data_IF_464936635240
#
_entry.id   IF_464936635240
#
_cell.length_a   1.000
_cell.length_b   1.000
_cell.length_c   1.000
_cell.angle_alpha   90.00
_cell.angle_beta   90.00
_cell.angle_gamma   90.00
#
_symmetry.space_group_name_H-M   'P 1'
#
loop_
_entity.id
_entity.type
_entity.pdbx_description
1 polymer ?
#
# COMPACT_ATOMS: atom_id res chain seq x y z
N UNK A 1 11.73 -10.32 -15.95
CA UNK A 1 10.52 -9.74 -16.83
C UNK A 1 10.98 -8.30 -18.03
N UNK A 2 10.93 -8.49 -19.03
CA UNK A 2 11.23 -7.41 -19.50
C UNK A 2 9.58 -6.74 -20.17
N UNK A 3 9.57 -5.54 -19.83
CA UNK A 3 8.13 -4.30 -20.20
C UNK A 3 8.59 -4.32 -21.31
N UNK A 4 7.77 -4.15 -22.22
CA UNK A 4 7.50 -4.14 -23.77
C UNK A 4 6.68 -2.69 -23.73
N UNK A 5 8.16 -1.57 -24.31
CA UNK A 5 7.38 0.08 -23.93
C UNK A 5 6.39 0.65 -24.03
N UNK A 6 5.53 -0.24 -25.84
CA UNK A 6 4.38 -0.47 -26.34
C UNK A 6 3.29 -0.64 -25.62
N UNK A 7 3.11 -1.77 -25.30
CA UNK A 7 2.29 -2.29 -24.08
C UNK A 7 2.08 -1.61 -22.81
N UNK A 8 3.20 -0.92 -22.12
CA UNK A 8 3.39 -0.12 -21.06
C UNK A 8 2.82 1.11 -21.24
N UNK A 9 2.81 2.10 -22.77
CA UNK A 9 2.02 3.45 -22.75
C UNK A 9 0.62 3.08 -22.96
N UNK A 10 0.56 2.07 -23.88
CA UNK A 10 -1.01 1.66 -23.87
C UNK A 10 -1.65 1.11 -22.37
N UNK A 11 -1.20 0.83 -21.49
CA UNK A 11 -1.47 0.35 -20.44
C UNK A 11 -2.13 1.26 -19.57
N UNK A 12 -1.46 2.44 -19.51
CA UNK A 12 -1.43 3.58 -18.35
C UNK A 12 -2.18 5.04 -19.51
N UNK A 13 -2.28 4.56 -20.52
CA UNK A 13 -2.73 5.79 -21.28
C UNK A 13 -2.05 6.82 -21.70
N UNK A 14 -0.58 6.45 -21.71
CA UNK A 14 0.74 7.66 -21.89
C UNK A 14 0.52 8.76 -22.85
N UNK A 15 -0.17 7.94 -23.75
CA UNK A 15 0.14 8.30 -25.77
C UNK A 15 -0.98 9.89 -25.58
N UNK A 16 -2.48 9.67 -24.60
CA UNK A 16 -3.25 10.68 -24.83
C UNK A 16 -3.16 12.14 -23.45
N UNK A 17 -1.80 11.75 -23.28
CA UNK A 17 -1.55 13.05 -22.35
C UNK A 17 -1.25 14.04 -22.82
N UNK A 18 -1.91 15.29 -22.53
CA UNK A 18 -1.64 16.35 -23.27
C UNK A 18 -0.51 17.28 -22.28
N UNK A 19 -0.29 17.31 -21.21
CA UNK A 19 1.26 17.63 -20.91
C UNK A 19 0.59 18.82 -19.71
N UNK A 20 -0.96 18.81 -19.63
CA UNK A 20 -1.45 19.76 -19.02
C UNK A 20 -0.98 20.60 -17.31
N UNK A 21 -0.45 19.33 -17.24
CA UNK A 21 0.07 19.57 -15.44
C UNK A 21 -0.55 19.29 -14.52
N UNK A 22 -1.90 19.27 -14.66
CA UNK A 22 -2.93 19.31 -13.31
C UNK A 22 -2.67 18.12 -12.31
N UNK A 23 -2.31 16.81 -13.22
CA UNK A 23 -1.35 15.98 -11.91
C UNK A 23 -0.14 16.58 -10.94
N UNK A 24 0.61 17.40 -11.36
CA UNK A 24 1.59 17.93 -10.79
C UNK A 24 1.33 18.82 -9.65
N UNK A 25 -0.06 19.51 -10.58
CA UNK A 25 -0.70 20.87 -9.51
C UNK A 25 -1.21 20.19 -8.31
N UNK A 26 -2.54 19.60 -8.52
CA UNK A 26 -2.89 18.79 -7.47
C UNK A 26 -1.88 17.71 -6.44
N UNK A 27 -0.56 17.29 -7.01
CA UNK A 27 -0.52 16.41 -6.23
C UNK A 27 0.12 17.43 -4.36
N UNK A 28 -0.40 16.46 -3.34
CA UNK A 28 -0.29 16.72 -2.29
C UNK A 28 0.93 16.27 -1.49
N UNK A 29 1.99 15.90 -2.32
CA UNK A 29 3.33 15.93 -1.58
C UNK A 29 4.65 16.58 -2.65
N UNK A 30 3.90 17.00 -3.57
CA UNK A 30 4.82 18.21 -4.74
C UNK A 30 5.83 19.47 -3.77
N UNK A 31 5.03 19.69 -2.67
CA UNK A 31 6.13 20.66 -1.80
C UNK A 31 7.13 20.50 -0.91
N UNK A 32 7.32 18.55 -0.74
CA UNK A 32 8.11 17.97 0.41
C UNK A 32 8.88 16.66 -0.30
N UNK A 33 8.42 16.75 -1.51
CA UNK A 33 9.15 16.08 -2.62
C UNK A 33 9.58 16.41 -4.17
N UNK A 34 10.56 16.01 -5.05
CA UNK A 34 10.93 16.31 -6.40
C UNK A 34 10.03 15.47 -7.23
N UNK A 35 8.92 14.88 -6.86
CA UNK A 35 7.73 14.51 -7.85
C UNK A 35 7.23 15.53 -8.25
N UNK A 36 7.57 15.14 -9.86
CA UNK A 36 6.77 15.57 -10.79
C UNK A 36 6.17 14.64 -12.04
N UNK A 37 4.66 14.38 -11.23
CA UNK A 37 3.76 13.85 -12.60
C UNK A 37 3.79 14.12 -13.64
N UNK A 38 3.79 15.21 -14.03
CA UNK A 38 3.79 15.80 -15.63
C UNK A 38 4.60 15.13 -16.65
N UNK A 39 6.08 15.64 -15.69
CA UNK A 39 7.62 15.16 -15.92
C UNK A 39 7.47 13.50 -16.19
N UNK A 40 7.15 12.84 -15.32
CA UNK A 40 7.02 11.33 -15.06
C UNK A 40 6.80 10.82 -16.31
N UNK A 41 5.19 11.58 -16.61
CA UNK A 41 4.35 10.88 -17.90
C UNK A 41 5.31 10.91 -18.95
N UNK A 42 5.89 11.95 -19.27
CA UNK A 42 6.76 12.53 -20.18
C UNK A 42 7.77 11.39 -20.74
N UNK A 43 8.92 11.40 -19.55
CA UNK A 43 9.70 10.89 -19.54
C UNK A 43 9.46 9.24 -20.08
N UNK A 44 8.57 8.28 -19.11
CA UNK A 44 8.18 7.22 -19.48
C UNK A 44 7.41 6.97 -20.83
N UNK A 45 6.87 7.67 -21.31
CA UNK A 45 6.25 7.68 -23.16
C UNK A 45 7.37 7.96 -23.73
N UNK A 46 8.62 8.41 -23.65
CA UNK A 46 9.64 8.60 -24.42
C UNK A 46 10.42 7.84 -24.12
N UNK A 47 10.98 7.18 -22.97
CA UNK A 47 11.92 6.65 -22.70
C UNK A 47 11.70 4.43 -23.18
N UNK A 48 13.02 4.15 -23.77
CA UNK A 48 13.23 2.69 -24.11
C UNK A 48 13.61 1.73 -23.01
N UNK A 49 14.23 2.87 -21.65
CA UNK A 49 15.18 2.08 -20.34
C UNK A 49 14.35 2.45 -19.54
N UNK A 50 13.54 1.32 -18.77
CA UNK A 50 12.75 1.46 -17.64
C UNK A 50 13.81 1.53 -16.38
N UNK A 51 15.01 0.96 -16.82
CA UNK A 51 16.07 0.82 -15.46
C UNK A 51 16.95 1.92 -14.88
N UNK A 52 16.75 3.10 -16.02
CA UNK A 52 16.61 4.34 -15.46
C UNK A 52 15.83 4.68 -14.26
N UNK A 53 14.86 4.64 -13.93
CA UNK A 53 13.77 5.10 -13.32
C UNK A 53 14.05 4.49 -11.80
N UNK A 54 15.08 3.32 -11.44
CA UNK A 54 15.13 2.73 -10.29
C UNK A 54 15.93 3.82 -9.27
N UNK A 55 16.83 5.11 -10.32
CA UNK A 55 17.51 6.05 -9.56
C UNK A 55 16.42 7.43 -8.79
N UNK A 56 14.87 6.85 -9.35
CA UNK A 56 13.83 8.51 -8.86
C UNK A 56 13.16 7.89 -7.54
N UNK A 57 14.32 8.18 -6.80
CA UNK A 57 13.47 8.05 -5.22
C UNK A 57 12.19 9.17 -5.27
N UNK A 58 12.29 9.48 -6.04
CA UNK A 58 10.47 10.40 -5.59
C UNK A 58 9.54 9.40 -6.44
N UNK A 59 9.59 8.30 -7.02
CA UNK A 59 8.67 7.35 -7.30
C UNK A 59 7.80 6.76 -6.08
N UNK A 60 9.05 6.78 -4.57
CA UNK A 60 8.14 6.47 -3.60
C UNK A 60 7.71 7.24 -2.53
N UNK A 61 7.81 8.66 -2.71
CA UNK A 61 6.73 9.56 -1.94
C UNK A 61 5.60 9.60 -2.50
N UNK A 62 5.02 9.13 -3.82
CA UNK A 62 3.74 9.11 -4.00
C UNK A 62 3.13 7.78 -2.98
N UNK A 63 1.40 9.02 -2.51
CA UNK A 63 0.68 8.15 -1.24
C UNK A 63 -0.14 7.40 -2.07
N UNK A 64 -0.41 7.43 -3.46
CA UNK A 64 -1.28 6.68 -4.46
C UNK A 64 -2.75 7.13 -3.53
N UNK A 65 -2.60 8.68 -3.83
CA UNK A 65 -4.06 9.07 -3.26
C UNK A 65 -4.96 9.18 -3.98
N UNK A 66 -4.48 8.93 -5.84
CA UNK A 66 -5.41 9.22 -6.77
C UNK A 66 -5.95 10.45 -6.73
N UNK A 67 -5.29 11.56 -6.90
CA UNK A 67 -5.84 12.81 -6.81
C UNK A 67 -5.50 13.13 -8.10
N UNK A 68 -4.27 12.67 -8.85
CA UNK A 68 -3.31 13.32 -9.91
C UNK A 68 -4.37 12.38 -11.54
N UNK A 69 -4.81 11.11 -11.21
CA UNK A 69 -5.75 10.09 -11.96
C UNK A 69 -7.22 10.41 -11.97
N UNK A 70 -7.77 11.04 -10.94
CA UNK A 70 -9.43 11.67 -11.17
C UNK A 70 -9.60 12.77 -11.65
N UNK A 71 -8.59 13.81 -11.30
CA UNK A 71 -8.42 15.28 -12.36
C UNK A 71 -7.83 15.09 -13.75
N UNK A 72 -7.19 14.09 -14.14
CA UNK A 72 -6.47 14.29 -14.90
C UNK A 72 -7.73 14.55 -16.72
N UNK A 73 -8.09 15.63 -16.86
CA UNK A 73 -8.70 16.22 -18.58
C UNK A 73 -8.69 14.66 -19.51
N UNK A 74 -7.26 13.98 -19.67
CA UNK A 74 -7.10 13.22 -20.91
C UNK A 74 -7.56 11.61 -20.08
N UNK A 75 -7.63 11.48 -19.06
CA UNK A 75 -7.95 10.12 -18.26
C UNK A 75 -6.49 9.55 -18.51
N UNK A 76 -5.25 9.70 -18.20
CA UNK A 76 -3.95 9.01 -18.03
C UNK A 76 -4.22 8.26 -16.86
N UNK A 77 -3.63 7.35 -16.67
CA UNK A 77 -4.13 6.17 -15.46
C UNK A 77 -3.01 6.64 -14.61
N UNK A 78 -2.53 7.51 -14.11
CA UNK A 78 -1.25 8.75 -13.24
C UNK A 78 -0.85 7.48 -12.23
N UNK A 79 -1.88 6.96 -11.21
CA UNK A 79 -1.50 6.03 -9.90
C UNK A 79 -0.84 4.72 -10.09
N UNK A 80 -1.95 4.19 -11.09
CA UNK A 80 -1.37 2.73 -11.97
C UNK A 80 -0.17 3.17 -12.48
N UNK A 81 0.20 4.07 -13.05
CA UNK A 81 1.18 3.92 -13.67
C UNK A 81 3.13 3.87 -12.85
N UNK A 82 2.47 4.99 -11.72
CA UNK A 82 3.51 4.88 -10.78
C UNK A 82 3.60 3.34 -9.97
N UNK A 83 2.50 2.74 -9.60
CA UNK A 83 2.16 1.24 -9.28
C UNK A 83 3.07 -0.06 -10.19
N UNK A 84 2.46 0.32 -11.70
CA UNK A 84 3.30 -1.01 -12.15
C UNK A 84 5.00 -0.17 -12.47
N UNK A 85 5.21 0.83 -12.32
CA UNK A 85 6.89 1.16 -12.29
C UNK A 85 7.35 0.82 -11.11
N UNK A 86 6.67 0.69 -9.79
CA UNK A 86 7.12 0.48 -8.75
C UNK A 86 7.22 -1.20 -8.53
N UNK A 87 5.87 -2.08 -9.42
CA UNK A 87 6.26 -3.36 -9.54
C UNK A 87 7.16 -3.83 -10.60
N UNK A 88 7.72 -3.20 -11.45
CA UNK A 88 9.00 -3.31 -11.87
C UNK A 88 10.19 -3.51 -11.37
N UNK A 89 9.92 -2.38 -10.74
CA UNK A 89 11.67 -2.19 -9.86
C UNK A 89 11.42 -2.99 -8.65
N UNK A 90 10.78 -3.91 -8.16
CA UNK A 90 10.44 -4.52 -6.98
C UNK A 90 11.01 -5.91 -7.42
N UNK A 91 10.28 -6.69 -8.66
CA UNK A 91 10.74 -7.65 -9.10
C UNK A 91 12.07 -7.94 -9.74
N UNK A 92 12.60 -6.52 -9.66
CA UNK A 92 13.99 -7.09 -9.90
C UNK A 92 15.16 -6.89 -8.52
N UNK A 93 14.29 -6.35 -7.35
CA UNK A 93 15.30 -6.46 -6.27
C UNK A 93 15.61 -4.23 -6.12
N UNK A 94 15.51 -3.60 -6.95
CA UNK A 94 15.54 -2.22 -7.02
C UNK A 94 14.78 -1.72 -7.00
N UNK A 95 14.87 -1.67 -5.25
CA UNK A 95 13.96 -0.90 -3.77
C UNK A 95 14.87 -0.40 -2.78
N UNK A 96 14.37 0.91 -2.67
CA UNK A 96 14.76 1.02 -1.32
C UNK A 96 14.92 0.46 -0.27
N UNK A 97 16.16 0.42 0.50
CA UNK A 97 16.30 -0.54 1.62
C UNK A 97 14.97 -1.12 2.75
N UNK A 98 14.62 0.36 3.28
CA UNK A 98 13.27 0.63 3.94
C UNK A 98 11.83 -0.01 3.77
N UNK A 99 11.85 -0.21 2.07
CA UNK A 99 10.65 -0.87 1.06
C UNK A 99 11.12 -2.27 1.42
N UNK A 100 12.54 -2.70 1.08
CA UNK A 100 12.72 -4.27 1.79
C UNK A 100 12.48 -4.92 2.52
N UNK A 101 12.93 -4.28 3.55
CA UNK A 101 12.50 -4.77 5.30
C UNK A 101 11.67 -4.72 5.27
N UNK A 102 10.73 -4.01 4.95
CA UNK A 102 9.02 -3.99 5.03
C UNK A 102 8.39 -5.26 4.53
N UNK A 103 8.66 -5.53 2.80
CA UNK A 103 8.59 -6.92 2.12
C UNK A 103 8.63 -8.02 2.79
N UNK A 104 10.14 -7.97 3.86
CA UNK A 104 11.05 -9.04 4.01
C UNK A 104 9.71 -9.44 5.57
N UNK A 105 10.20 -8.13 6.05
CA UNK A 105 9.28 -8.11 7.78
C UNK A 105 7.68 -9.11 7.42
N UNK A 106 6.79 -8.43 6.34
CA UNK A 106 5.31 -8.95 5.87
C UNK A 106 5.71 -10.44 5.42
N UNK A 107 6.76 -10.49 4.82
CA UNK A 107 6.89 -12.37 4.30
C UNK A 107 7.04 -13.13 5.76
N UNK A 108 7.95 -12.91 6.34
CA UNK A 108 8.25 -13.81 7.74
C UNK A 108 7.52 -13.81 9.13
N UNK A 109 7.28 -11.97 9.48
CA UNK A 109 5.99 -11.96 10.64
C UNK A 109 4.70 -11.78 10.25
N UNK A 110 4.09 -11.65 9.28
CA UNK A 110 2.89 -11.02 8.50
C UNK A 110 2.59 -9.56 9.04
N UNK A 111 3.36 -8.79 9.26
CA UNK A 111 3.30 -7.50 8.79
C UNK A 111 4.55 -6.38 8.86
N UNK A 112 4.20 -5.76 8.10
CA UNK A 112 5.82 -4.71 7.86
C UNK A 112 6.45 -3.81 8.60
N UNK A 113 6.25 -4.33 9.90
CA UNK A 113 6.98 -3.46 11.15
C UNK A 113 8.22 -4.50 11.87
N UNK A 114 8.21 -5.97 11.17
CA UNK A 114 9.15 -7.22 11.93
C UNK A 114 8.88 -7.00 13.37
N UNK A 115 7.31 -6.67 14.09
CA UNK A 115 6.73 -7.11 14.86
C UNK A 115 6.38 -8.37 15.17
N UNK A 116 6.58 -9.19 16.23
CA UNK A 116 6.25 -10.64 16.71
C UNK A 116 4.92 -11.11 16.25
N UNK A 117 4.62 -11.67 15.40
CA UNK A 117 3.49 -12.76 15.53
C UNK A 117 2.41 -12.80 16.34
N UNK A 118 3.28 -13.57 17.55
CA UNK A 118 2.92 -13.76 18.85
C UNK A 118 2.25 -13.00 19.76
N UNK A 119 2.82 -11.96 19.53
CA UNK A 119 2.85 -10.74 20.52
C UNK A 119 1.10 -9.62 19.76
N UNK A 120 0.90 -10.02 18.64
CA UNK A 120 -0.18 -9.30 17.61
C UNK A 120 -1.79 -9.05 18.59
N UNK A 121 -1.85 -9.93 19.86
CA UNK A 121 -3.29 -9.71 20.18
C UNK A 121 -2.72 -9.60 21.73
N UNK A 122 -1.56 -8.92 22.03
CA UNK A 122 -1.31 -8.86 23.11
C UNK A 122 -2.43 -7.59 24.09
N UNK A 123 -2.70 -6.75 23.06
CA UNK A 123 -3.58 -5.65 23.46
C UNK A 123 -4.81 -5.79 23.53
N UNK A 124 -5.23 -7.57 23.57
CA UNK A 124 -6.72 -7.26 23.91
C UNK A 124 -7.15 -7.72 25.10
N UNK A 125 -5.75 -8.50 25.77
CA UNK A 125 -6.02 -9.40 26.74
C UNK A 125 -6.99 -9.05 27.74
N UNK A 126 -6.89 -7.35 28.45
CA UNK A 126 -8.33 -7.21 29.30
C UNK A 126 -9.86 -6.63 28.76
N UNK A 127 -10.20 -7.23 27.10
CA UNK A 127 -11.06 -6.79 26.39
C UNK A 127 -12.22 -8.16 26.69
N UNK A 128 -11.37 -9.55 27.12
CA UNK A 128 -12.62 -10.59 26.98
C UNK A 128 -12.65 -10.91 25.49
N UNK A 129 -11.93 -10.96 24.42
CA UNK A 129 -12.19 -10.85 22.55
C UNK A 129 -12.14 -12.46 22.78
N UNK A 130 -12.64 -13.31 22.15
CA UNK A 130 -12.64 -14.43 21.83
C UNK A 130 -11.20 -14.65 20.52
N UNK A 131 -10.49 -14.96 20.82
CA UNK A 131 -9.74 -15.70 19.68
C UNK A 131 -9.88 -17.10 18.72
N UNK A 132 -9.79 -17.03 17.44
CA UNK A 132 -10.14 -18.07 16.28
C UNK A 132 -9.20 -19.27 16.85
N UNK A 133 -10.20 -20.39 16.98
CA UNK A 133 -9.63 -21.62 17.11
C UNK A 133 -10.08 -21.99 18.63
N UNK A 134 -10.57 -21.06 19.64
CA UNK A 134 -11.24 -20.83 21.19
C UNK A 134 -12.48 -21.32 21.08
N UNK A 135 -13.28 -21.47 19.98
CA UNK A 135 -14.42 -21.53 19.65
C UNK A 135 -14.86 -21.34 17.98
N UNK A 136 -16.30 -20.96 18.42
CA UNK A 136 -17.01 -21.09 17.10
C UNK A 136 -17.45 -19.37 17.31
N UNK A 137 -17.21 -18.70 16.42
CA UNK A 137 -18.15 -17.19 16.19
C UNK A 137 -18.32 -17.10 15.11
N UNK A 138 -19.60 -16.71 14.95
CA UNK A 138 -20.74 -16.18 13.18
C UNK A 138 -19.85 -14.99 12.51
N UNK A 139 -19.04 -14.37 13.08
CA UNK A 139 -18.49 -13.10 12.62
C UNK A 139 -17.00 -13.44 13.00
N UNK A 140 -15.72 -12.93 12.23
CA UNK A 140 -14.37 -12.47 12.17
C UNK A 140 -14.35 -10.64 12.07
N UNK A 141 -13.61 -10.40 13.16
CA UNK A 141 -13.12 -9.10 12.81
C UNK A 141 -11.84 -9.37 12.83
N UNK A 142 -11.65 -8.78 11.53
CA UNK A 142 -10.76 -8.85 10.51
C UNK A 142 -9.60 -7.12 11.47
N UNK A 143 -8.48 -7.03 12.37
CA UNK A 143 -8.01 -6.16 12.94
C UNK A 143 -6.99 -5.26 12.11
N UNK A 144 -6.43 -5.95 11.54
CA UNK A 144 -5.31 -5.35 10.63
C UNK A 144 -3.72 -4.88 11.62
N UNK A 145 -3.16 -4.43 10.54
CA UNK A 145 -1.83 -4.76 11.10
C UNK A 145 -1.36 -3.12 12.33
N UNK A 146 -1.95 -1.71 11.80
CA UNK A 146 -2.40 -0.91 12.79
C UNK A 146 -2.45 -1.61 13.87
N UNK A 147 -3.18 -1.23 13.87
CA UNK A 147 -4.17 -1.42 15.07
C UNK A 147 -3.66 -2.29 16.46
N UNK A 148 -3.07 -3.29 15.60
CA UNK A 148 -2.33 -4.46 16.21
C UNK A 148 -1.03 -4.21 16.97
N UNK A 149 -0.55 -3.26 16.13
CA UNK A 149 1.37 -2.90 17.05
C UNK A 149 1.55 -1.57 16.91
N UNK A 150 1.10 -0.32 16.72
CA UNK A 150 0.98 0.57 16.95
C UNK A 150 -0.39 1.44 18.21
N UNK A 151 0.46 1.60 19.02
CA UNK A 151 -0.51 2.24 20.59
C UNK A 151 -1.11 3.39 19.93
N UNK A 152 -0.65 4.36 19.20
CA UNK A 152 -2.17 5.54 19.01
C UNK A 152 -2.93 5.10 18.58
N UNK A 153 -2.94 4.09 17.70
CA UNK A 153 -4.15 3.82 17.10
C UNK A 153 -5.23 2.56 17.76
N UNK A 154 -4.85 1.94 18.73
CA UNK A 154 -5.52 0.86 19.03
C UNK A 154 -6.61 0.77 20.24
N UNK A 155 -6.71 2.56 20.85
CA UNK A 155 -7.60 3.16 21.43
C UNK A 155 -9.38 2.95 20.54
N UNK A 156 -8.93 3.50 18.99
CA UNK A 156 -10.02 2.93 18.46
C UNK A 156 -10.42 1.39 18.00
N UNK A 157 -9.80 0.41 17.90
CA UNK A 157 -10.08 -0.58 17.90
C UNK A 157 -10.30 -1.37 19.52
N UNK A 158 -10.23 -1.24 20.14
CA UNK A 158 -10.65 -1.11 21.50
C UNK A 158 -12.12 -0.86 21.58
N UNK A 159 -12.39 0.89 21.28
CA UNK A 159 -14.04 1.21 21.29
C UNK A 159 -14.80 0.40 19.89
N UNK A 160 -14.51 0.16 19.17
CA UNK A 160 -15.23 -0.77 18.31
C UNK A 160 -15.36 -2.19 19.06
N UNK A 161 -14.41 -2.39 19.46
CA UNK A 161 -14.60 -3.75 20.34
C UNK A 161 -15.32 -3.79 21.28
N UNK A 162 -15.61 -2.53 22.27
CA UNK A 162 -16.61 -2.57 23.33
C UNK A 162 -17.91 -2.02 22.27
N UNK A 163 -18.45 -1.67 21.90
CA UNK A 163 -19.42 -1.43 20.71
C UNK A 163 -20.29 -2.53 20.66
N UNK A 164 -19.22 -3.55 19.88
CA UNK A 164 -19.48 -5.05 19.13
C UNK A 164 -20.26 -5.90 20.22
N UNK A 165 -19.33 -5.43 21.55
CA UNK A 165 -19.77 -6.47 22.32
C UNK A 165 -21.28 -6.04 23.40
N UNK A 166 -21.25 -4.28 23.18
CA UNK A 166 -22.32 -3.80 24.33
C UNK A 166 -23.85 -4.46 23.08
N UNK A 167 -23.48 -4.41 21.66
CA UNK A 167 -24.31 -4.86 20.79
C UNK A 167 -25.21 -6.09 20.90
N UNK A 168 -24.16 -6.73 21.34
CA UNK A 168 -24.24 -8.59 21.37
C UNK A 168 -23.91 -9.14 19.81
N UNK A 169 -23.38 -8.74 19.56
CA UNK A 169 -22.49 -8.77 18.35
C UNK A 169 -21.57 -10.61 19.12
N UNK A 170 -22.02 -11.48 17.85
CA UNK A 170 -20.69 -12.52 18.39
C UNK A 170 -19.78 -12.41 17.17
N UNK A 171 -18.43 -12.35 17.71
CA UNK A 171 -17.35 -11.89 17.20
C UNK A 171 -15.83 -12.87 17.50
N UNK A 172 -15.22 -12.97 16.77
CA UNK A 172 -13.64 -13.55 17.06
C UNK A 172 -12.98 -12.89 16.11
N UNK A 173 -11.34 -12.65 16.67
CA UNK A 173 -10.33 -11.96 16.21
C UNK A 173 -9.43 -13.16 15.68
N UNK A 174 -8.49 -13.00 14.61
CA UNK A 174 -7.80 -14.35 14.10
C UNK A 174 -6.31 -14.19 15.33
N UNK A 175 -6.19 -13.29 15.65
CA UNK A 175 -4.67 -13.03 16.89
C UNK A 175 -3.51 -13.36 16.33
N UNK A 176 -2.66 -14.02 16.64
CA UNK A 176 -1.62 -14.69 16.13
C UNK A 176 -1.39 -15.14 14.50
N UNK A 177 -2.56 -15.80 14.20
CA UNK A 177 -3.36 -16.00 12.49
C UNK A 177 -3.14 -15.18 11.95
N UNK A 178 -3.29 -13.81 12.09
CA UNK A 178 -3.78 -13.20 11.20
C UNK A 178 -2.53 -12.37 10.68
N UNK A 179 -2.23 -12.54 9.28
CA UNK A 179 -1.38 -12.13 8.75
C UNK A 179 -1.94 -10.26 7.43
N UNK A 180 -1.01 -9.51 7.17
CA UNK A 180 -1.02 -8.53 6.17
C UNK A 180 -2.10 -8.50 5.57
N UNK A 181 -3.49 -7.81 5.11
CA UNK A 181 -3.64 -7.55 3.66
C UNK A 181 -3.38 -7.18 2.41
N UNK A 182 -2.11 -7.17 2.67
CA UNK A 182 -1.24 -7.20 1.21
C UNK A 182 -1.44 -5.35 0.52
N UNK A 183 -2.19 -4.77 1.83
CA UNK A 183 -2.32 -3.05 0.80
C UNK A 183 -1.42 -2.57 0.67
N UNK A 184 -0.40 -2.57 1.80
CA UNK A 184 1.03 -1.87 1.44
C UNK A 184 1.68 -2.36 0.68
N UNK A 185 1.64 -3.65 0.33
CA UNK A 185 2.61 -4.40 -0.18
C UNK A 185 2.72 -4.19 -1.95
N UNK A 186 0.99 -4.11 -2.14
CA UNK A 186 0.54 -4.01 -3.23
C UNK A 186 0.72 -2.36 -3.69
N UNK A 187 0.62 -1.77 -2.90
CA UNK A 187 1.58 0.26 -3.26
C UNK A 187 2.57 0.04 -3.17
N UNK A 188 3.44 -0.69 -2.46
CA UNK A 188 5.24 -0.73 -3.07
C UNK A 188 5.55 -1.62 -4.10
N UNK A 189 4.37 -1.91 -5.02
CA UNK A 189 4.65 -3.00 -6.29
C UNK A 189 5.24 -4.02 -5.94
N UNK A 190 4.39 -4.80 -4.78
CA UNK A 190 5.02 -6.29 -4.61
C UNK A 190 3.59 -6.89 -4.81
N UNK A 191 3.41 -7.49 -6.21
CA UNK A 191 2.07 -8.26 -6.84
C UNK A 191 2.33 -9.41 -7.21
N UNK A 192 1.54 -10.69 -6.43
CA UNK A 192 1.77 -11.30 -6.80
C UNK A 192 1.67 -12.33 -8.50
#
# INVERSE_FOLDING_TARGET
>A
MKIDPKTFIKDYQLNICIQCGTCTGGCPVKFRSPLNMRKLVRETHVTDNFSSLSKRVELWACTTCSTCSLRCPSGVKNVELIMGIRNFLANKGEVPSTIRDALENTLLQGNPWGRFRDRRADWTKDLGVKIYGEGTSETLLYVGCAPSYDPRVQSVSVALIKILQKSGVDFAILGKKESCCGNEIRRMGEQA
#
